data_IF_994946081012
#
_entry.id   IF_994946081012
#
_cell.length_a   1.000
_cell.length_b   1.000
_cell.length_c   1.000
_cell.angle_alpha   90.00
_cell.angle_beta   90.00
_cell.angle_gamma   90.00
#
_symmetry.space_group_name_H-M   'P 1'
#
loop_
_entity.id
_entity.type
_entity.pdbx_description
1 polymer ?
#
# COMPACT_ATOMS: atom_id res chain seq x y z
N UNK A 1 -6.89 -6.59 19.25
CA UNK A 1 -6.43 -6.95 18.14
C UNK A 1 -8.03 -6.47 17.25
N UNK A 2 -8.36 -5.55 16.38
CA UNK A 2 -9.76 -5.56 15.78
C UNK A 2 -9.66 -5.93 14.38
N UNK A 3 -8.22 -4.81 13.42
CA UNK A 3 -8.27 -4.86 11.92
C UNK A 3 -6.07 -5.47 12.45
N UNK A 4 -6.50 -5.76 10.46
CA UNK A 4 -4.77 -6.07 10.26
C UNK A 4 -4.73 -4.92 9.20
N UNK A 5 -3.50 -4.33 8.76
CA UNK A 5 -3.33 -3.46 7.60
C UNK A 5 -1.51 -4.53 7.52
N UNK A 6 -0.97 -4.17 6.32
CA UNK A 6 -0.30 -4.89 5.83
C UNK A 6 1.17 -4.30 6.93
N UNK A 7 1.11 -2.96 6.72
CA UNK A 7 1.74 -2.29 7.81
C UNK A 7 2.04 -2.42 9.35
N UNK A 8 0.85 -3.05 9.48
CA UNK A 8 0.83 -3.48 11.15
C UNK A 8 1.47 -4.67 11.26
N UNK A 9 1.55 -5.68 10.30
CA UNK A 9 1.94 -7.21 10.43
C UNK A 9 3.48 -6.62 10.11
N UNK A 10 3.90 -5.96 9.60
CA UNK A 10 5.10 -6.11 9.46
C UNK A 10 5.96 -5.39 10.42
N UNK A 11 5.46 -3.97 11.05
CA UNK A 11 5.77 -3.33 12.29
C UNK A 11 5.42 -4.25 13.48
N UNK A 12 4.94 -5.69 13.30
CA UNK A 12 4.65 -6.64 14.57
C UNK A 12 5.93 -7.35 14.31
N UNK A 13 6.34 -7.83 13.14
CA UNK A 13 7.07 -8.89 12.80
C UNK A 13 8.85 -8.25 13.50
N UNK A 14 9.01 -6.63 12.86
CA UNK A 14 10.13 -6.20 13.13
C UNK A 14 10.08 -5.79 14.48
N UNK A 15 9.29 -5.13 15.44
CA UNK A 15 9.35 -5.10 16.71
C UNK A 15 7.90 -5.27 17.64
N UNK A 16 7.50 -6.10 18.01
CA UNK A 16 6.09 -6.53 18.68
C UNK A 16 5.91 -4.86 19.93
N UNK A 17 7.25 -4.53 20.46
CA UNK A 17 7.12 -2.98 21.34
C UNK A 17 6.34 -2.30 20.52
N UNK A 18 6.90 -1.97 19.48
CA UNK A 18 6.49 -0.81 18.77
C UNK A 18 5.30 -1.09 17.73
N UNK A 19 4.77 -2.03 17.56
CA UNK A 19 3.68 -2.66 17.34
C UNK A 19 2.57 -1.98 18.42
N UNK A 20 2.46 -2.33 19.79
CA UNK A 20 1.62 -2.26 20.53
C UNK A 20 1.74 -0.33 20.90
N UNK A 21 2.96 0.24 20.73
CA UNK A 21 2.72 1.34 21.06
C UNK A 21 2.21 2.22 19.55
N UNK A 22 2.61 1.83 18.37
CA UNK A 22 2.03 2.28 17.17
C UNK A 22 0.27 1.93 17.17
N UNK A 23 -0.09 0.78 17.05
CA UNK A 23 -1.44 -0.12 16.72
C UNK A 23 -2.17 0.25 17.48
N UNK A 24 -1.71 -0.67 19.04
CA UNK A 24 -2.93 -0.45 20.52
C UNK A 24 -2.96 0.87 21.07
N UNK A 25 -1.72 1.54 21.41
CA UNK A 25 -2.11 2.63 21.79
C UNK A 25 -2.06 4.52 21.05
N UNK A 26 -1.75 3.80 19.68
CA UNK A 26 -2.05 4.91 18.48
C UNK A 26 -1.30 5.93 18.77
N UNK A 27 0.61 5.64 19.43
CA UNK A 27 1.59 6.47 20.00
C UNK A 27 2.37 6.02 18.90
N UNK A 28 2.40 7.32 17.28
CA UNK A 28 3.01 7.33 16.37
C UNK A 28 3.95 8.54 16.27
N UNK A 29 5.28 8.18 16.29
CA UNK A 29 6.36 9.29 15.51
C UNK A 29 6.30 9.96 14.29
N UNK A 30 6.29 11.24 14.00
CA UNK A 30 6.90 11.91 13.06
C UNK A 30 7.25 10.83 11.89
N UNK A 31 6.64 10.77 10.51
CA UNK A 31 7.44 10.49 9.48
C UNK A 31 8.60 10.60 9.33
N UNK A 32 9.76 10.30 8.96
CA UNK A 32 10.90 10.24 7.72
C UNK A 32 10.91 10.94 6.89
N UNK A 33 11.90 12.17 6.63
CA UNK A 33 11.34 12.95 5.09
C UNK A 33 11.73 11.96 3.99
N UNK A 34 12.00 10.77 3.86
CA UNK A 34 12.20 9.95 2.85
C UNK A 34 10.66 9.16 2.49
N UNK A 35 10.33 8.76 3.43
CA UNK A 35 8.94 8.28 3.49
C UNK A 35 7.92 9.28 2.76
N UNK A 36 8.02 10.54 3.47
CA UNK A 36 6.70 11.49 3.21
C UNK A 36 7.44 11.81 1.62
N UNK A 37 8.70 12.25 1.17
CA UNK A 37 9.06 11.84 -0.36
C UNK A 37 7.91 10.71 -0.85
N UNK A 38 7.73 9.90 -0.97
CA UNK A 38 6.96 9.26 -1.06
C UNK A 38 5.90 8.91 -1.41
N UNK A 39 5.08 9.52 -0.40
CA UNK A 39 3.63 10.55 0.03
C UNK A 39 3.93 10.96 -1.48
N UNK A 40 4.20 12.15 -1.07
CA UNK A 40 4.48 13.25 -2.72
C UNK A 40 3.93 12.15 -4.39
N UNK A 41 5.18 11.04 -4.38
CA UNK A 41 4.69 10.44 -5.48
C UNK A 41 4.27 9.78 -5.36
N UNK A 42 3.92 8.94 -4.71
CA UNK A 42 2.04 8.47 -4.91
C UNK A 42 1.75 8.85 -4.95
N UNK A 43 0.84 10.59 -4.60
CA UNK A 43 -0.27 11.22 -4.74
C UNK A 43 0.03 11.76 -6.19
N UNK A 44 1.18 11.92 -7.09
CA UNK A 44 1.23 12.48 -8.22
C UNK A 44 0.89 10.95 -8.97
N UNK A 45 0.86 9.93 -8.91
CA UNK A 45 1.23 8.20 -9.49
C UNK A 45 -1.06 8.50 -9.72
N UNK A 46 -1.42 8.41 -8.01
CA UNK A 46 -2.45 8.27 -8.31
C UNK A 46 -3.51 8.89 -8.90
N UNK A 47 -2.62 10.65 -8.69
CA UNK A 47 -3.42 11.31 -9.58
C UNK A 47 -4.02 11.24 -10.80
N UNK A 48 -2.31 10.78 -11.47
CA UNK A 48 -2.07 10.21 -12.96
C UNK A 48 -3.16 8.81 -13.55
N UNK A 49 -3.61 7.69 -12.32
CA UNK A 49 -4.44 6.70 -12.18
C UNK A 49 -5.80 7.36 -12.81
N UNK A 50 -6.24 8.05 -11.71
CA UNK A 50 -8.00 8.74 -11.45
C UNK A 50 -7.95 9.79 -13.02
N UNK A 51 -7.26 10.46 -13.10
CA UNK A 51 -7.20 11.13 -14.54
C UNK A 51 -7.24 10.13 -15.84
N UNK A 52 -6.40 9.42 -15.61
CA UNK A 52 -6.44 7.61 -16.61
C UNK A 52 -8.41 6.91 -16.89
N UNK A 53 -8.72 6.69 -15.21
CA UNK A 53 -9.59 6.53 -15.55
C UNK A 53 -11.19 7.04 -15.55
N UNK A 54 -10.67 8.03 -15.15
CA UNK A 54 -11.80 9.59 -15.64
C UNK A 54 -12.10 9.72 -17.53
N UNK A 55 -11.16 9.21 -18.02
CA UNK A 55 -10.51 9.75 -19.68
C UNK A 55 -11.63 8.75 -19.61
N UNK A 56 -11.53 7.36 -19.74
CA UNK A 56 -11.87 6.21 -19.79
C UNK A 56 -13.57 5.97 -19.95
N UNK A 57 -13.82 7.10 -18.74
CA UNK A 57 -15.17 7.30 -18.29
C UNK A 57 -15.87 8.54 -19.28
N UNK A 58 -15.18 8.82 -20.50
CA UNK A 58 -15.41 10.43 -21.05
C UNK A 58 -14.99 11.41 -20.68
N UNK A 59 -14.45 11.87 -19.55
CA UNK A 59 -14.33 13.01 -18.66
C UNK A 59 -13.15 13.40 -19.14
N UNK A 60 -13.14 15.09 -19.53
CA UNK A 60 -12.02 15.89 -19.54
C UNK A 60 -11.43 16.46 -18.33
N UNK A 61 -11.99 16.60 -17.56
CA UNK A 61 -11.10 16.70 -16.17
C UNK A 61 -11.86 16.31 -14.91
N UNK A 62 -10.53 16.40 -14.46
CA UNK A 62 -11.05 15.87 -12.42
C UNK A 62 -10.92 17.28 -11.49
N UNK A 63 -11.56 16.74 -10.69
CA UNK A 63 -10.98 17.68 -9.43
C UNK A 63 -10.40 17.15 -8.96
N UNK A 64 -9.38 17.16 -7.56
CA UNK A 64 -8.59 16.74 -6.97
C UNK A 64 -8.87 17.50 -4.95
N UNK A 65 -9.03 16.95 -4.73
CA UNK A 65 -8.97 17.40 -2.89
C UNK A 65 -7.83 18.48 -2.65
N UNK A 66 -6.53 17.96 -3.03
CA UNK A 66 -5.00 19.10 -2.60
C UNK A 66 -4.91 20.24 -3.72
N UNK A 67 -4.69 19.36 -5.17
CA UNK A 67 -4.36 20.50 -6.07
C UNK A 67 -5.50 21.03 -7.00
N UNK A 68 -6.37 20.45 -6.54
CA UNK A 68 -7.75 21.37 -7.30
C UNK A 68 -7.45 20.47 -8.98
N UNK A 69 -7.95 21.43 -10.11
CA UNK A 69 -8.72 20.55 -11.28
C UNK A 69 -7.32 20.30 -12.01
N UNK A 70 -7.42 19.51 -12.37
CA UNK A 70 -6.31 18.56 -13.40
C UNK A 70 -7.29 17.79 -14.94
N UNK A 71 -6.51 18.22 -16.08
CA UNK A 71 -6.72 17.86 -17.37
C UNK A 71 -6.58 16.24 -17.31
N UNK A 72 -8.11 15.56 -17.69
CA UNK A 72 -7.49 14.27 -18.38
C UNK A 72 -6.50 14.18 -19.50
N UNK A 73 -7.19 14.70 -20.26
CA UNK A 73 -6.48 14.84 -21.75
C UNK A 73 -5.09 15.27 -22.37
N UNK A 74 -4.16 16.01 -20.83
CA UNK A 74 -2.97 16.68 -20.84
C UNK A 74 -2.02 15.49 -21.00
N UNK A 75 -1.54 15.18 -22.03
CA UNK A 75 -0.20 14.07 -21.41
C UNK A 75 1.33 15.16 -21.60
N UNK A 76 1.86 16.54 -22.04
CA UNK A 76 2.82 16.67 -21.80
C UNK A 76 3.60 17.09 -20.68
N UNK A 77 4.60 16.95 -21.20
CA UNK A 77 5.81 16.61 -20.31
C UNK A 77 5.43 17.72 -18.46
N UNK A 78 5.33 18.77 -19.35
CA UNK A 78 5.64 20.28 -18.27
C UNK A 78 4.41 20.27 -17.90
N UNK A 79 3.00 19.38 -18.12
CA UNK A 79 1.98 19.28 -17.64
C UNK A 79 2.12 18.68 -16.48
N UNK A 80 2.93 17.12 -16.47
CA UNK A 80 3.17 16.34 -15.54
C UNK A 80 3.74 16.66 -14.03
N UNK A 81 5.31 18.08 -14.78
CA UNK A 81 6.20 18.23 -13.97
C UNK A 81 5.17 19.69 -13.06
N UNK A 82 4.14 20.41 -13.51
CA UNK A 82 3.37 21.40 -12.87
C UNK A 82 2.45 20.26 -11.87
N UNK A 83 1.70 19.25 -12.24
CA UNK A 83 1.10 18.90 -10.79
C UNK A 83 2.29 18.19 -10.22
N UNK A 84 3.56 17.31 -10.43
CA UNK A 84 4.28 17.28 -9.37
C UNK A 84 4.37 18.40 -8.44
N UNK A 85 4.81 19.31 -9.39
CA UNK A 85 5.28 20.93 -8.45
C UNK A 85 4.15 21.43 -7.30
N UNK A 86 3.00 21.55 -7.68
CA UNK A 86 1.36 21.54 -6.92
C UNK A 86 1.57 20.61 -5.80
N UNK A 87 1.21 19.01 -6.00
CA UNK A 87 1.38 18.31 -5.13
C UNK A 87 2.39 18.68 -4.16
N UNK A 88 3.96 18.42 -4.40
CA UNK A 88 5.22 19.09 -3.61
C UNK A 88 4.41 20.25 -3.14
N UNK A 89 3.93 21.05 -3.30
CA UNK A 89 3.65 22.42 -2.52
C UNK A 89 2.44 22.29 -1.56
N UNK A 90 1.66 21.62 -1.74
CA UNK A 90 0.92 21.09 -0.96
C UNK A 90 1.13 20.71 0.50
N UNK A 91 2.05 19.35 -0.01
CA UNK A 91 2.20 18.33 1.18
C UNK A 91 3.46 19.09 2.29
N UNK A 92 4.34 19.71 1.48
CA UNK A 92 5.64 20.49 2.27
C UNK A 92 5.08 21.82 2.93
N UNK A 93 3.81 22.20 2.43
CA UNK A 93 3.14 23.52 3.03
C UNK A 93 2.39 22.70 4.77
N UNK A 94 2.23 21.57 4.92
CA UNK A 94 1.77 20.68 5.87
C UNK A 94 2.91 20.32 6.99
N UNK A 95 3.71 19.14 6.03
CA UNK A 95 4.18 18.81 7.07
C UNK A 95 6.03 19.68 7.28
N UNK A 96 5.64 19.89 8.57
CA UNK A 96 6.54 21.34 8.91
C UNK A 96 7.67 20.90 9.84
N UNK A 97 7.55 19.60 10.32
CA UNK A 97 9.13 18.94 10.95
C UNK A 97 10.21 18.81 10.05
N UNK A 98 10.10 18.85 8.15
CA UNK A 98 11.40 18.94 7.80
C UNK A 98 11.45 19.92 7.07
N UNK A 99 13.07 20.35 6.80
CA UNK A 99 13.31 21.36 6.33
C UNK A 99 13.76 20.75 4.55
N UNK A 100 12.23 21.23 3.78
CA UNK A 100 12.28 20.86 2.63
C UNK A 100 13.40 22.04 1.71
N UNK A 101 13.75 21.32 0.41
CA UNK A 101 14.65 22.05 -0.54
C UNK A 101 14.86 21.52 -1.70
N UNK A 102 15.07 22.29 -2.65
CA UNK A 102 15.03 22.44 -3.97
C UNK A 102 15.39 20.76 -4.54
N UNK A 103 16.25 19.92 -3.88
CA UNK A 103 17.25 18.73 -3.58
C UNK A 103 15.58 17.79 -3.75
N UNK A 104 14.70 18.42 -2.57
CA UNK A 104 13.96 17.46 -2.64
C UNK A 104 12.75 17.21 -3.72
N UNK A 105 12.52 18.17 -4.21
CA UNK A 105 11.29 18.71 -5.07
C UNK A 105 11.83 17.91 -6.35
N UNK A 106 13.29 17.69 -6.63
CA UNK A 106 14.13 17.31 -7.78
C UNK A 106 13.87 15.83 -7.59
N UNK A 107 14.01 15.34 -6.56
CA UNK A 107 14.03 14.00 -6.50
C UNK A 107 13.11 13.52 -6.12
N UNK A 108 12.06 14.11 -5.97
CA UNK A 108 10.03 13.74 -6.38
C UNK A 108 9.91 13.48 -7.44
N UNK A 109 10.68 14.63 -8.42
CA UNK A 109 10.01 15.15 -9.86
C UNK A 109 10.70 13.40 -10.64
N UNK A 110 11.78 13.11 -10.39
CA UNK A 110 13.29 12.45 -10.90
C UNK A 110 12.23 10.85 -10.77
N UNK A 111 11.81 10.59 -8.98
CA UNK A 111 11.05 9.59 -8.72
C UNK A 111 9.88 8.69 -9.76
N UNK A 112 8.79 10.24 -9.85
CA UNK A 112 7.72 10.16 -10.45
C UNK A 112 8.63 9.56 -12.24
N UNK A 113 8.61 10.25 -12.55
CA UNK A 113 9.40 9.78 -14.01
C UNK A 113 9.99 8.71 -14.15
N UNK A 114 10.83 8.44 -13.30
CA UNK A 114 11.20 7.05 -13.15
C UNK A 114 10.01 5.67 -13.33
N UNK A 115 9.09 5.92 -12.50
CA UNK A 115 8.06 5.08 -11.97
C UNK A 115 7.11 5.26 -13.74
N UNK A 116 7.14 6.60 -14.15
CA UNK A 116 6.42 6.70 -15.57
C UNK A 116 6.83 6.10 -16.95
N UNK A 117 7.88 6.27 -16.60
CA UNK A 117 8.80 5.90 -18.44
C UNK A 117 9.52 4.67 -18.03
N UNK A 118 9.27 3.57 -17.06
CA UNK A 118 10.04 2.35 -16.18
C UNK A 118 9.70 1.38 -17.80
N UNK A 119 10.58 0.84 -18.57
CA UNK A 119 10.35 0.04 -19.59
C UNK A 119 9.20 0.03 -20.43
N UNK A 120 9.32 1.53 -20.91
CA UNK A 120 8.54 2.06 -22.46
C UNK A 120 7.25 2.87 -21.51
N UNK A 121 6.94 2.82 -20.04
CA UNK A 121 5.89 3.08 -19.97
C UNK A 121 5.02 1.75 -19.25
N UNK A 122 5.48 0.68 -19.20
CA UNK A 122 4.97 -0.28 -18.96
C UNK A 122 4.06 -0.38 -17.92
N UNK A 123 4.49 0.63 -16.76
CA UNK A 123 3.30 0.98 -15.08
C UNK A 123 2.94 2.49 -15.40
N UNK A 124 2.92 2.98 -16.26
CA UNK A 124 2.61 4.28 -16.76
C UNK A 124 1.07 3.77 -16.26
N UNK A 125 0.19 4.71 -15.64
CA UNK A 125 -1.53 4.30 -15.47
C UNK A 125 -2.15 4.93 -16.98
N UNK A 126 -1.29 5.82 -17.82
CA UNK A 126 -2.24 6.51 -19.23
C UNK A 126 -1.95 5.11 -20.00
N UNK A 127 -1.01 4.40 -20.09
CA UNK A 127 -0.98 2.78 -21.28
C UNK A 127 -1.78 1.79 -20.40
N UNK A 128 -2.39 2.06 -19.33
CA UNK A 128 -3.51 0.94 -18.80
C UNK A 128 -4.78 1.11 -19.24
N UNK A 129 -5.83 -0.01 -18.98
CA UNK A 129 -6.67 -0.02 -18.61
C UNK A 129 -7.42 -0.02 -17.10
N UNK A 130 -7.03 1.27 -16.63
CA UNK A 130 -7.23 1.53 -15.05
C UNK A 130 -8.84 1.22 -14.32
N UNK A 131 -9.23 -0.11 -14.01
CA UNK A 131 -10.42 -0.36 -12.92
C UNK A 131 -10.53 0.83 -11.89
N UNK A 132 -9.14 0.28 -11.17
CA UNK A 132 -9.34 1.45 -10.01
C UNK A 132 -8.30 2.18 -9.31
N UNK A 133 -8.16 3.37 -9.34
CA UNK A 133 -6.87 4.23 -8.87
C UNK A 133 -7.12 4.38 -6.99
N UNK A 134 -6.01 3.58 -6.39
CA UNK A 134 -5.82 3.83 -4.81
C UNK A 134 -7.28 3.35 -3.95
N UNK A 135 -8.24 1.84 -4.54
CA UNK A 135 -9.08 1.54 -3.86
C UNK A 135 -8.62 1.09 -2.70
N UNK A 136 -9.39 1.55 -1.70
CA UNK A 136 -9.71 1.44 -0.08
C UNK A 136 -10.21 0.18 0.10
N UNK A 137 -9.92 -0.94 1.16
CA UNK A 137 -10.58 -2.31 1.15
C UNK A 137 -10.77 -1.89 3.28
N UNK A 138 -12.10 -2.39 3.43
CA UNK A 138 -12.13 -2.46 4.64
C UNK A 138 -13.33 -3.68 5.15
N UNK A 139 -12.90 -5.23 5.12
CA UNK A 139 -14.30 -5.99 5.03
C UNK A 139 -13.72 -7.27 6.78
N UNK A 140 -14.56 -7.65 7.30
CA UNK A 140 -14.52 -8.22 8.13
C UNK A 140 -13.77 -9.76 7.31
N UNK A 141 -12.87 -10.11 7.98
CA UNK A 141 -12.57 -11.73 8.19
C UNK A 141 -13.39 -13.18 8.29
N UNK A 142 -14.45 -13.38 7.51
CA UNK A 142 -15.81 -13.91 7.59
C UNK A 142 -15.75 -15.73 8.49
N UNK A 143 -14.99 -16.15 8.81
CA UNK A 143 -14.05 -17.33 9.85
C UNK A 143 -14.23 -17.21 11.25
N UNK A 144 -14.69 -18.21 11.96
CA UNK A 144 -14.21 -18.30 12.95
C UNK A 144 -13.58 -17.77 14.37
N UNK A 145 -12.57 -18.59 13.47
CA UNK A 145 -11.03 -18.47 14.26
C UNK A 145 -10.94 -16.63 14.23
N UNK A 146 -11.46 -15.80 13.59
CA UNK A 146 -11.23 -14.45 13.47
C UNK A 146 -12.19 -13.57 14.35
N UNK A 147 -13.04 -14.15 14.94
CA UNK A 147 -13.45 -13.56 16.07
C UNK A 147 -13.43 -13.13 17.31
N UNK A 148 -12.86 -11.99 17.85
CA UNK A 148 -12.89 -11.73 19.15
C UNK A 148 -13.86 -11.25 20.00
N UNK A 149 -13.63 -11.16 21.47
CA UNK A 149 -14.47 -10.93 22.20
C UNK A 149 -13.25 -10.39 23.87
N UNK A 150 -13.00 -9.07 24.33
CA UNK A 150 -12.29 -8.26 24.99
C UNK A 150 -13.59 -7.59 25.82
N UNK A 151 -12.83 -7.85 27.37
CA UNK A 151 -13.57 -6.87 28.17
C UNK A 151 -12.55 -5.65 28.28
N UNK A 152 -13.35 -4.62 28.20
CA UNK A 152 -12.52 -3.41 27.84
C UNK A 152 -13.72 -2.53 29.63
N UNK A 153 -12.94 -2.45 31.03
CA UNK A 153 -13.81 -1.85 32.13
C UNK A 153 -15.02 -2.64 32.11
N UNK A 154 -15.78 -2.06 32.21
CA UNK A 154 -17.64 -2.96 32.26
C UNK A 154 -17.99 -2.90 31.06
N UNK A 155 -17.36 -2.80 30.22
CA UNK A 155 -17.74 -2.92 28.53
C UNK A 155 -17.08 -4.38 27.95
N UNK A 156 -18.11 -4.86 26.79
CA UNK A 156 -17.78 -6.16 26.39
C UNK A 156 -17.99 -5.70 24.90
N UNK A 157 -16.27 -5.92 24.10
CA UNK A 157 -16.26 -5.48 23.05
C UNK A 157 -16.07 -6.78 21.95
N UNK A 158 -16.92 -7.58 21.14
CA UNK A 158 -17.40 -8.45 20.65
C UNK A 158 -17.07 -7.93 19.12
N UNK A 159 -16.26 -8.67 18.19
CA UNK A 159 -16.32 -8.63 16.54
C UNK A 159 -15.82 -9.65 16.17
N UNK A 160 -15.18 -9.28 14.53
CA UNK A 160 -14.69 -9.90 13.94
C UNK A 160 -13.36 -9.20 12.80
N UNK A 161 -12.47 -10.11 13.61
CA UNK A 161 -10.85 -9.45 12.52
C UNK A 161 -11.13 -8.76 11.31
N UNK A 162 -11.24 -7.42 10.76
CA UNK A 162 -10.82 -6.77 9.82
C UNK A 162 -9.43 -6.82 8.86
N UNK A 163 -9.39 -6.90 7.42
CA UNK A 163 -8.45 -6.54 6.73
C UNK A 163 -8.80 -5.22 6.07
N UNK A 164 -7.99 -4.29 6.46
CA UNK A 164 -8.00 -2.95 5.62
C UNK A 164 -6.71 -2.77 4.96
N UNK A 165 -6.85 -2.03 3.76
CA UNK A 165 -5.56 -1.24 3.15
C UNK A 165 -6.08 -0.57 1.90
N UNK A 166 -4.98 0.01 1.45
CA UNK A 166 -4.82 0.40 -0.11
C UNK A 166 -4.30 0.10 -0.60
N UNK A 167 -4.77 -0.24 -2.29
CA UNK A 167 -3.87 -0.94 -3.29
C UNK A 167 -3.50 0.46 -4.35
N UNK A 168 -2.22 0.83 -4.82
CA UNK A 168 -1.87 1.74 -5.28
C UNK A 168 -2.75 1.96 -6.73
N UNK A 169 -2.49 1.17 -7.56
CA UNK A 169 -3.58 1.08 -8.87
C UNK A 169 -3.66 -0.81 -9.31
N UNK A 170 -5.47 -0.89 -9.55
CA UNK A 170 -6.02 -1.78 -9.94
C UNK A 170 -6.12 -2.05 -12.12
N UNK A 171 -5.17 -2.69 -12.44
CA UNK A 171 -5.62 -2.90 -14.06
C UNK A 171 -5.85 -4.01 -14.85
N UNK A 172 -6.77 -3.61 -15.82
CA UNK A 172 -7.17 -5.07 -16.38
C UNK A 172 -5.98 -5.07 -17.52
N UNK A 173 -5.63 -6.51 -17.59
CA UNK A 173 -5.22 -6.91 -18.63
C UNK A 173 -5.62 -7.50 -19.99
N UNK A 174 -7.08 -8.70 -19.44
CA UNK A 174 -7.46 -8.83 -20.28
C UNK A 174 -8.74 -9.18 -19.99
N UNK A 175 -9.75 -10.08 -20.58
CA UNK A 175 -11.64 -10.58 -19.83
C UNK A 175 -11.23 -10.79 -18.60
N UNK A 176 -10.57 -11.89 -18.32
CA UNK A 176 -10.07 -12.63 -16.93
C UNK A 176 -8.82 -12.60 -16.17
N UNK A 177 -8.30 -11.58 -16.19
CA UNK A 177 -6.88 -11.16 -15.84
C UNK A 177 -7.00 -9.71 -15.10
N UNK A 178 -6.81 -9.15 -14.30
CA UNK A 178 -6.35 -8.12 -13.39
C UNK A 178 -5.18 -7.93 -12.59
N UNK A 179 -4.02 -7.15 -12.42
CA UNK A 179 -2.92 -7.11 -12.33
C UNK A 179 -3.45 -5.55 -11.10
N UNK A 180 -2.47 -6.11 -9.95
CA UNK A 180 -2.29 -4.71 -8.83
C UNK A 180 -1.05 -4.45 -9.08
N UNK A 181 -0.83 -2.87 -9.10
CA UNK A 181 0.19 -2.79 -9.11
C UNK A 181 0.78 -1.57 -7.70
N UNK A 182 1.80 -1.80 -6.93
CA UNK A 182 1.76 -1.20 -5.72
C UNK A 182 3.46 -0.55 -6.34
N UNK A 183 3.46 0.20 -6.21
CA UNK A 183 4.68 1.28 -6.19
C UNK A 183 5.53 1.55 -4.69
N UNK A 184 6.89 1.70 -4.61
CA UNK A 184 7.74 1.66 -3.96
C UNK A 184 8.66 2.54 -4.23
N UNK A 185 8.80 3.66 -3.11
CA UNK A 185 9.84 4.47 -3.30
C UNK A 185 11.43 4.40 -2.73
N UNK A 186 10.99 2.97 -1.57
CA UNK A 186 11.87 2.62 -0.79
C UNK A 186 12.67 1.67 -1.26
N UNK A 187 14.05 1.26 -0.58
CA UNK A 187 14.64 0.13 -0.62
C UNK A 187 13.89 -1.40 -0.54
N UNK A 188 14.59 -2.33 -1.32
CA UNK A 188 13.97 -3.51 -1.65
C UNK A 188 14.67 -4.62 -0.37
N UNK A 189 14.43 -4.09 0.72
CA UNK A 189 15.10 -4.68 1.52
C UNK A 189 13.61 -5.45 2.68
N UNK A 190 14.10 -6.50 3.20
CA UNK A 190 13.31 -6.63 4.16
C UNK A 190 13.70 -5.85 5.31
N UNK A 191 13.30 -5.36 6.17
CA UNK A 191 13.84 -4.43 7.49
C UNK A 191 14.04 -5.46 8.45
N UNK A 192 13.63 -6.37 8.94
CA UNK A 192 13.36 -7.29 10.00
C UNK A 192 15.01 -7.46 9.80
N UNK A 193 15.63 -7.79 8.62
CA UNK A 193 16.17 -8.98 8.50
C UNK A 193 17.75 -8.32 7.70
N UNK A 194 17.35 -7.40 7.06
CA UNK A 194 18.36 -6.68 6.50
C UNK A 194 18.81 -6.96 4.99
N UNK A 195 18.38 -8.13 4.81
CA UNK A 195 18.43 -8.78 3.72
C UNK A 195 17.40 -8.19 1.96
N UNK A 196 18.26 -8.82 1.16
CA UNK A 196 17.57 -7.77 0.02
C UNK A 196 16.25 -9.42 -0.53
N UNK A 197 15.05 -8.13 -1.06
CA UNK A 197 14.09 -9.20 -0.93
C UNK A 197 14.20 -9.35 -2.50
N UNK A 198 14.01 -11.40 -2.86
CA UNK A 198 14.11 -11.64 -4.26
C UNK A 198 12.67 -12.27 -4.42
N UNK A 199 12.50 -12.61 -5.20
CA UNK A 199 11.17 -13.00 -5.84
C UNK A 199 10.54 -14.34 -5.27
N UNK A 200 11.39 -15.00 -4.24
CA UNK A 200 10.50 -16.00 -3.36
C UNK A 200 10.01 -15.58 -2.35
N UNK A 201 11.22 -14.63 -1.74
CA UNK A 201 10.44 -13.81 -0.54
C UNK A 201 9.50 -12.69 -0.48
N UNK A 202 9.26 -12.06 -1.94
CA UNK A 202 7.79 -11.66 -2.10
C UNK A 202 6.59 -12.34 -2.19
N UNK A 203 7.03 -13.79 -2.87
CA UNK A 203 5.64 -14.23 -2.81
C UNK A 203 5.17 -14.83 -1.17
N UNK A 204 6.14 -14.93 -0.33
CA UNK A 204 5.83 -15.08 0.88
C UNK A 204 5.54 -13.32 1.60
N UNK A 205 5.84 -12.58 1.02
CA UNK A 205 5.23 -11.08 1.53
C UNK A 205 4.22 -10.92 2.47
N UNK A 206 3.53 -9.96 3.44
CA UNK A 206 2.32 -10.41 3.64
C UNK A 206 1.90 -9.40 3.42
N UNK A 207 2.05 -8.41 2.76
CA UNK A 207 1.48 -7.11 2.27
C UNK A 207 0.49 -7.64 0.53
N UNK A 208 1.98 -8.84 -0.08
CA UNK A 208 1.10 -9.09 -1.40
C UNK A 208 0.13 -9.97 -0.98
N UNK A 209 0.45 -10.96 -0.28
CA UNK A 209 -0.56 -12.08 0.24
C UNK A 209 -2.39 -11.36 0.98
N UNK A 210 -1.86 -10.23 1.30
CA UNK A 210 -2.85 -9.32 2.11
C UNK A 210 -3.75 -8.83 1.08
N UNK A 211 -2.72 -8.87 -0.52
CA UNK A 211 -3.67 -7.65 -1.61
C UNK A 211 -4.07 -8.82 -2.24
N UNK A 212 -3.59 -9.90 -2.69
CA UNK A 212 -4.28 -10.96 -3.05
C UNK A 212 -5.20 -11.61 -2.80
N UNK A 213 -5.42 -11.51 -1.07
CA UNK A 213 -6.85 -12.04 -0.67
C UNK A 213 -7.93 -10.84 -0.79
N UNK A 214 -7.26 -9.46 -1.02
CA UNK A 214 -8.22 -8.76 -0.88
C UNK A 214 -8.97 -8.24 -2.66
N UNK A 215 -8.09 -8.58 -3.01
CA UNK A 215 -8.86 -8.32 -4.76
C UNK A 215 -10.05 -9.54 -5.14
N UNK A 216 -9.53 -10.64 -4.61
CA UNK A 216 -10.58 -11.79 -4.45
C UNK A 216 -11.55 -11.42 -4.28
N UNK A 217 -11.58 -11.21 -3.37
CA UNK A 217 -12.92 -10.20 -2.32
C UNK A 217 -13.88 -9.17 -2.78
N UNK A 218 -13.01 -8.63 -3.82
CA UNK A 218 -13.25 -7.05 -4.39
C UNK A 218 -13.60 -7.44 -5.43
N UNK A 219 -13.04 -8.36 -6.80
CA UNK A 219 -13.42 -8.48 -7.80
C UNK A 219 -13.63 -9.95 -7.86
N UNK A 220 -14.48 -10.51 -7.50
CA UNK A 220 -14.91 -12.15 -7.59
C UNK A 220 -15.23 -13.18 -8.64
N UNK A 221 -15.35 -11.89 -9.37
CA UNK A 221 -15.80 -12.30 -11.24
C UNK A 221 -14.66 -12.69 -11.57
N UNK A 222 -13.24 -12.17 -11.38
CA UNK A 222 -11.80 -12.41 -11.86
C UNK A 222 -11.46 -13.76 -11.57
N UNK A 223 -10.77 -14.08 -12.79
CA UNK A 223 -10.17 -16.11 -12.31
C UNK A 223 -8.92 -15.64 -11.85
N UNK A 224 -7.86 -14.85 -12.30
CA UNK A 224 -6.50 -14.63 -12.23
C UNK A 224 -6.04 -13.13 -11.86
N UNK A 225 -5.18 -13.56 -11.04
CA UNK A 225 -4.54 -11.78 -10.14
C UNK A 225 -3.02 -11.83 -10.40
N UNK A 226 -2.64 -11.01 -11.05
CA UNK A 226 -1.02 -10.93 -11.07
C UNK A 226 -0.69 -9.12 -9.93
N UNK A 227 0.12 -9.90 -9.20
CA UNK A 227 0.41 -8.71 -8.29
C UNK A 227 1.96 -8.27 -8.47
N UNK A 228 2.15 -7.15 -8.90
CA UNK A 228 3.34 -6.43 -9.26
C UNK A 228 3.84 -5.53 -8.08
N UNK A 229 5.13 -5.56 -7.63
CA UNK A 229 5.62 -4.63 -6.51
C UNK A 229 6.52 -3.92 -7.68
N UNK A 230 6.75 -2.63 -7.71
CA UNK A 230 7.33 -2.03 -8.61
C UNK A 230 8.56 -0.95 -7.60
N UNK A 231 9.54 -1.64 -7.24
CA UNK A 231 10.77 -0.53 -6.36
C UNK A 231 11.21 0.51 -7.22
N UNK A 232 10.86 1.36 -7.58
CA UNK A 232 11.19 2.79 -8.30
C UNK A 232 12.75 2.69 -8.39
N UNK A 233 13.31 3.05 -7.16
CA UNK A 233 14.73 3.09 -7.08
C UNK A 233 15.39 2.40 -6.60
N UNK A 234 15.14 0.95 -6.72
CA UNK A 234 16.08 0.18 -6.48
C UNK A 234 14.82 -1.51 -7.32
N UNK A 235 15.58 -2.23 -8.36
CA UNK A 235 15.94 -2.87 -8.70
C UNK A 235 14.52 -3.20 -9.65
N UNK A 236 13.42 -2.15 -9.90
CA UNK A 236 12.21 -2.14 -10.57
C UNK A 236 10.96 -3.06 -10.07
N UNK A 237 10.51 -3.74 -11.47
CA UNK A 237 9.30 -4.16 -11.11
C UNK A 237 9.52 -5.74 -10.96
N UNK A 238 8.59 -6.77 -10.03
CA UNK A 238 8.80 -7.92 -9.32
C UNK A 238 7.27 -8.17 -9.83
N UNK A 239 6.91 -9.27 -10.55
CA UNK A 239 5.73 -9.56 -10.87
C UNK A 239 5.50 -11.03 -10.27
N UNK A 240 4.24 -11.08 -9.61
CA UNK A 240 3.74 -12.71 -9.47
C UNK A 240 2.52 -13.21 -9.42
N UNK A 241 2.24 -13.97 -10.07
CA UNK A 241 0.68 -14.63 -10.16
C UNK A 241 0.99 -15.67 -8.50
N UNK A 242 -0.44 -15.19 -8.12
CA UNK A 242 -0.72 -15.87 -7.07
C UNK A 242 -2.76 -16.94 -7.74
N UNK A 243 -2.41 -17.93 -7.07
CA UNK A 243 -3.38 -18.52 -7.18
C UNK A 243 -4.26 -18.89 -6.22
N UNK A 244 -5.75 -19.57 -5.98
CA UNK A 244 -6.52 -19.66 -5.69
C UNK A 244 -6.10 -20.75 -4.43
N UNK A 245 -5.55 -21.89 -4.45
CA UNK A 245 -4.62 -22.30 -3.38
C UNK A 245 -3.92 -21.33 -2.49
N UNK A 246 -3.05 -20.77 -2.92
CA UNK A 246 -2.18 -19.37 -2.15
C UNK A 246 -3.52 -19.02 -0.85
N UNK A 247 -4.39 -18.42 -1.23
CA UNK A 247 -5.31 -18.29 -0.11
C UNK A 247 -5.59 -19.16 0.94
N UNK A 248 -5.19 -20.11 0.84
CA UNK A 248 -5.36 -21.00 2.43
C UNK A 248 -3.96 -20.81 3.22
N UNK A 249 -3.11 -20.90 2.46
CA UNK A 249 -1.68 -19.93 3.22
C UNK A 249 -1.31 -19.03 3.79
N UNK A 250 -2.32 -18.40 3.04
CA UNK A 250 -2.64 -16.65 3.47
C UNK A 250 -3.22 -16.96 4.53
N UNK A 251 -4.75 -16.94 4.93
CA UNK A 251 -5.85 -17.75 6.14
C UNK A 251 -4.53 -17.99 7.08
N UNK A 252 -4.12 -18.86 6.72
CA UNK A 252 -3.12 -19.45 8.00
C UNK A 252 -1.91 -18.62 8.42
N UNK A 253 -1.49 -17.62 7.68
CA UNK A 253 -0.46 -16.71 8.12
C UNK A 253 -1.10 -15.72 9.14
N UNK A 254 -2.57 -15.01 8.29
CA UNK A 254 -3.22 -14.10 9.43
C UNK A 254 -3.82 -14.24 10.29
N UNK A 255 -4.41 -15.97 10.57
CA UNK A 255 -5.22 -16.75 11.76
C UNK A 255 -3.50 -16.42 12.95
N UNK A 256 -2.47 -17.58 12.30
CA UNK A 256 -1.37 -17.60 13.40
C UNK A 256 -0.67 -16.28 13.96
N UNK A 257 -0.84 -15.08 13.04
CA UNK A 257 -0.48 -13.91 13.69
C UNK A 257 -1.85 -13.46 14.36
N UNK A 258 -2.88 -13.22 14.14
CA UNK A 258 -3.96 -13.08 15.08
C UNK A 258 -3.59 -13.84 16.40
N UNK A 259 -3.68 -15.17 16.51
CA UNK A 259 -3.77 -15.88 17.75
C UNK A 259 -2.64 -15.04 18.46
N UNK A 260 -1.01 -15.24 17.61
CA UNK A 260 -0.35 -14.43 18.73
C UNK A 260 -0.20 -13.54 19.08
N UNK A 261 -0.84 -11.83 18.39
CA UNK A 261 -0.98 -11.33 19.18
C UNK A 261 -2.08 -10.83 20.05
N UNK A 262 -3.10 -11.64 19.72
CA UNK A 262 -4.08 -11.76 20.91
C UNK A 262 -3.24 -12.23 22.17
N UNK A 263 -2.99 -13.16 22.23
CA UNK A 263 -2.03 -13.69 23.49
C UNK A 263 -0.88 -12.84 23.79
N UNK A 264 -0.08 -12.38 23.21
CA UNK A 264 0.81 -11.79 23.48
C UNK A 264 1.01 -10.03 23.35
N UNK A 265 -0.43 -9.30 23.18
CA UNK A 265 0.00 -8.01 23.07
C UNK A 265 -0.55 -7.49 24.81
N UNK A 266 0.59 -7.96 25.42
CA UNK A 266 0.94 -7.31 26.87
C UNK A 266 2.03 -6.25 26.59
N UNK A 267 2.00 -5.14 27.48
CA UNK A 267 3.74 -4.85 27.53
C UNK A 267 4.64 -5.57 28.51
N UNK A 268 3.78 -6.72 29.63
CA UNK A 268 4.72 -6.89 30.19
C UNK A 268 5.25 -8.56 29.58
N UNK A 269 4.79 -8.73 28.91
CA UNK A 269 4.64 -9.83 28.14
C UNK A 269 5.53 -9.53 26.61
N UNK A 270 5.64 -8.77 26.01
CA UNK A 270 6.27 -8.26 24.89
C UNK A 270 7.64 -7.73 24.85
N UNK A 271 8.01 -7.50 26.43
CA UNK A 271 9.56 -7.24 26.43
C UNK A 271 10.28 -8.08 26.97
N UNK A 272 10.07 -9.93 26.93
CA UNK A 272 10.13 -10.64 26.94
C UNK A 272 10.29 -11.32 25.60
N UNK A 273 9.63 -10.74 24.66
CA UNK A 273 9.83 -11.64 23.17
C UNK A 273 11.23 -10.70 22.58
N UNK A 274 11.60 -12.31 22.08
CA UNK A 274 13.09 -11.65 21.45
C UNK A 274 12.41 -10.71 19.72
N UNK A 275 13.49 -9.98 19.14
CA UNK A 275 12.50 -9.48 18.31
C UNK A 275 13.46 -10.54 17.39
N UNK A 276 12.83 -11.31 16.29
CA UNK A 276 13.17 -12.59 15.29
C UNK A 276 13.37 -11.87 13.88
#
# INVERSE_FOLDING_TARGET
IVYFRSSSFNCHRFCPMQYYLEYTLGWRGPSNKKADKGTIVHKVLEICAVAKKALQDGKKIITDEHIGRVSTCNYKPEYLDKITARVYKYYTARILHHQWTDKDAKDCQKWVWKALEYNDGMFNPRNRDVIDAEPHFDFPIKKGWANYSYQMGDEKIEGCLSLKGTIDLVTRLDNDTIEVIDWKTGRRLDWATGKEKTQASLFKDPQLRIYHYAVKQMYPEVSSFIITIFFINDGGAFTLNFQDEDLKDTERMLKNKFEFIKETNDPKIIRHIDPS
#
